data_IF_169297815205
#
_entry.id   IF_169297815205
#
_cell.length_a   1.000
_cell.length_b   1.000
_cell.length_c   1.000
_cell.angle_alpha   90.00
_cell.angle_beta   90.00
_cell.angle_gamma   90.00
#
_symmetry.space_group_name_H-M   'P 1'
#
loop_
_entity.id
_entity.type
_entity.pdbx_description
1 polymer ?
#
# COMPACT_ATOMS: atom_id res chain seq x y z
N UNK A 1 8.53 -11.26 -3.88
CA UNK A 1 8.95 -10.65 -2.61
C UNK A 1 8.50 -8.97 -2.99
N UNK A 2 7.68 -8.15 -1.93
CA UNK A 2 8.00 -7.08 -2.16
C UNK A 2 7.85 -6.14 -0.70
N UNK A 3 8.88 -5.13 -0.40
CA UNK A 3 9.03 -4.70 0.97
C UNK A 3 8.90 -3.49 1.04
N UNK A 4 8.36 -2.60 1.50
CA UNK A 4 8.70 -1.53 1.70
C UNK A 4 8.44 -0.52 3.17
N UNK A 5 9.04 0.35 3.10
CA UNK A 5 9.54 0.63 4.53
C UNK A 5 9.10 2.26 4.08
N UNK A 6 8.46 3.04 4.81
CA UNK A 6 7.52 4.48 4.76
C UNK A 6 6.15 4.88 5.40
N UNK A 7 5.63 6.07 5.02
CA UNK A 7 4.21 6.59 5.61
C UNK A 7 3.44 5.35 4.46
N UNK A 8 2.39 5.25 5.36
CA UNK A 8 1.07 4.39 4.98
C UNK A 8 0.10 4.26 5.70
N UNK A 9 -1.02 4.25 5.78
CA UNK A 9 -2.65 3.59 6.38
C UNK A 9 -3.14 2.15 6.10
N UNK A 10 -3.66 2.09 7.25
CA UNK A 10 -4.43 0.89 6.63
C UNK A 10 -6.35 1.40 7.14
N UNK A 11 -6.98 0.78 6.37
CA UNK A 11 -8.33 1.22 6.20
C UNK A 11 -9.13 -0.33 6.07
N UNK A 12 -9.85 -0.62 5.33
CA UNK A 12 -10.13 -1.89 4.45
C UNK A 12 -8.66 -2.38 3.97
N UNK A 13 -7.99 -1.70 3.18
CA UNK A 13 -6.93 -2.21 2.66
C UNK A 13 -5.37 -1.67 3.14
N UNK A 14 -4.49 -2.12 3.03
CA UNK A 14 -3.39 -0.95 3.33
C UNK A 14 -2.61 -0.27 2.00
N UNK A 15 -2.65 0.64 2.64
CA UNK A 15 -1.99 1.92 1.26
C UNK A 15 -0.82 2.52 1.60
N UNK A 16 0.00 2.56 0.57
CA UNK A 16 1.55 3.59 0.65
C UNK A 16 1.68 4.50 -0.18
N UNK A 17 2.15 5.38 0.77
CA UNK A 17 2.45 6.61 0.62
C UNK A 17 3.45 6.78 -0.44
N UNK A 18 3.78 7.76 -1.20
CA UNK A 18 4.54 7.81 -2.04
C UNK A 18 5.27 9.45 -1.39
N UNK A 19 6.68 9.81 -1.87
CA UNK A 19 7.47 10.90 -1.29
C UNK A 19 6.89 12.14 -1.54
N UNK A 20 5.81 12.50 -2.82
CA UNK A 20 5.79 13.47 -3.53
C UNK A 20 3.89 13.28 -3.10
N UNK A 21 3.28 12.44 -1.90
CA UNK A 21 2.11 12.74 -1.88
C UNK A 21 1.65 14.52 -1.25
N UNK A 22 0.33 14.82 -1.27
CA UNK A 22 0.33 16.11 -0.64
C UNK A 22 0.09 15.99 0.70
N UNK A 23 0.12 17.25 1.33
CA UNK A 23 0.15 16.95 2.66
C UNK A 23 -1.05 16.77 3.35
N UNK A 24 -2.36 17.11 2.37
CA UNK A 24 -3.48 16.61 2.87
C UNK A 24 -3.92 15.48 1.54
N UNK A 25 -4.08 14.20 2.14
CA UNK A 25 -3.92 13.30 0.96
C UNK A 25 -5.41 12.43 0.83
N UNK A 26 -5.83 12.13 -0.40
CA UNK A 26 -7.09 11.18 -0.74
C UNK A 26 -6.52 9.72 -1.09
N UNK A 27 -7.21 8.90 -0.98
CA UNK A 27 -7.17 7.12 -1.16
C UNK A 27 -6.32 7.46 -2.85
N UNK A 28 -6.97 8.16 -3.71
CA UNK A 28 -6.11 8.02 -4.93
C UNK A 28 -4.58 8.10 -5.02
N UNK A 29 -4.29 9.48 -4.14
CA UNK A 29 -2.95 10.12 -3.41
C UNK A 29 -2.14 8.72 -3.32
N UNK A 30 -2.44 7.40 -2.69
CA UNK A 30 -1.53 6.43 -2.43
C UNK A 30 -2.15 5.50 -2.94
N UNK A 31 -0.96 4.63 -3.09
CA UNK A 31 -0.65 3.06 -4.10
C UNK A 31 -1.96 1.85 -2.98
N UNK A 32 -3.11 1.04 -3.43
CA UNK A 32 -3.59 0.21 -2.38
C UNK A 32 -2.81 -1.55 -2.76
N UNK A 33 -2.58 -1.79 -1.96
CA UNK A 33 -1.77 -3.04 -1.62
C UNK A 33 -2.62 -3.92 -2.36
N UNK A 34 -4.05 -4.11 -2.82
CA UNK A 34 -5.06 -4.70 -3.66
C UNK A 34 -4.73 -4.55 -4.74
N UNK A 35 -4.38 -3.11 -5.44
CA UNK A 35 -3.49 -3.19 -6.99
C UNK A 35 -2.61 -3.91 -7.12
N UNK A 36 -1.37 -3.93 -6.31
CA UNK A 36 -0.45 -4.57 -6.19
C UNK A 36 -0.51 -6.07 -6.32
N UNK A 37 -1.87 -6.77 -5.72
CA UNK A 37 -1.90 -7.76 -6.09
C UNK A 37 -2.77 -8.22 -7.13
N UNK A 38 -3.25 -7.36 -7.54
CA UNK A 38 -4.41 -7.51 -8.70
C UNK A 38 -3.11 -7.70 -10.16
N UNK A 39 -2.05 -6.59 -9.92
CA UNK A 39 -0.43 -7.01 -10.84
C UNK A 39 -0.07 -8.06 -10.87
N UNK A 40 -0.07 -8.70 -9.94
CA UNK A 40 0.80 -9.94 -9.61
C UNK A 40 0.44 -11.25 -10.20
N UNK A 41 -1.07 -11.25 -9.28
CA UNK A 41 -1.67 -12.76 -9.38
C UNK A 41 -1.77 -13.19 -10.59
N UNK A 42 -1.76 -12.40 -11.38
CA UNK A 42 -2.00 -12.81 -13.02
C UNK A 42 -0.88 -13.64 -13.31
N UNK A 43 0.00 -13.05 -12.86
CA UNK A 43 1.72 -13.89 -13.37
C UNK A 43 1.84 -15.68 -12.48
N UNK A 44 1.12 -15.58 -11.76
CA UNK A 44 0.84 -17.08 -11.68
C UNK A 44 2.08 -17.32 -10.66
N UNK A 45 2.75 -16.49 -9.25
CA UNK A 45 3.84 -16.47 -8.50
C UNK A 45 3.44 -18.20 -7.56
N UNK A 46 4.35 -18.82 -7.55
CA UNK A 46 4.55 -20.05 -6.82
C UNK A 46 4.37 -19.78 -5.36
N UNK A 47 4.42 -18.29 -5.25
CA UNK A 47 4.64 -17.56 -3.86
C UNK A 47 4.65 -16.12 -3.93
N UNK A 48 3.56 -15.38 -3.29
CA UNK A 48 3.35 -13.80 -3.04
C UNK A 48 3.49 -13.33 -1.66
N UNK A 49 4.87 -12.38 -1.41
CA UNK A 49 5.31 -12.03 -0.04
C UNK A 49 4.99 -10.26 -0.15
N UNK A 50 4.38 -9.91 0.87
CA UNK A 50 4.49 -8.34 0.65
C UNK A 50 4.14 -8.04 2.51
N UNK A 51 5.35 -7.54 2.40
CA UNK A 51 5.79 -6.78 3.20
C UNK A 51 6.02 -5.24 3.95
N UNK A 52 4.70 -4.75 4.95
CA UNK A 52 4.71 -3.47 4.33
C UNK A 52 4.99 -2.96 5.88
N UNK A 53 6.14 -2.43 5.93
CA UNK A 53 6.95 -1.86 6.95
C UNK A 53 6.28 -0.79 7.31
N UNK A 54 5.09 0.10 7.66
CA UNK A 54 3.99 1.10 7.77
C UNK A 54 3.20 1.28 8.74
N UNK A 55 2.94 2.42 9.55
CA UNK A 55 1.77 2.81 10.14
C UNK A 55 0.23 2.06 9.37
N UNK A 56 -0.23 1.20 10.01
CA UNK A 56 -1.44 0.71 10.12
C UNK A 56 -2.68 1.58 10.73
N UNK A 57 -2.88 2.49 10.84
CA UNK A 57 -3.60 3.43 11.57
C UNK A 57 -4.37 3.91 10.51
N UNK A 58 -5.82 4.00 11.05
CA UNK A 58 -6.78 5.01 9.82
C UNK A 58 -6.35 6.03 9.94
N UNK A 59 -6.08 6.82 9.14
CA UNK A 59 -6.01 8.39 8.67
C UNK A 59 -7.18 9.22 9.68
N UNK A 60 -7.26 9.89 10.58
CA UNK A 60 -7.67 10.88 11.12
C UNK A 60 -8.57 11.85 10.14
N UNK A 61 -9.90 12.41 10.30
CA UNK A 61 -10.73 12.80 9.62
C UNK A 61 -10.74 14.07 9.15
#
# INVERSE_FOLDING_TARGET
LIYFAGHGFKMQESYILSVDAPKTYLRSDAICESELRAMILPKDPALLVVILDTCQTVPPR
#
